data_IF_709028309283
#
_entry.id   IF_709028309283
#
_cell.length_a   1.000
_cell.length_b   1.000
_cell.length_c   1.000
_cell.angle_alpha   90.00
_cell.angle_beta   90.00
_cell.angle_gamma   90.00
#
_symmetry.space_group_name_H-M   'P 1'
#
loop_
_entity.id
_entity.type
_entity.pdbx_description
1 polymer ?
#
# COMPACT_ATOMS: atom_id res chain seq x y z
N UNK A 1 16.23 -10.26 -9.67
CA UNK A 1 15.44 -9.53 -8.80
C UNK A 1 14.19 -9.98 -8.96
N UNK A 2 13.16 -9.52 -7.98
CA UNK A 2 11.75 -9.64 -8.06
C UNK A 2 11.26 -8.41 -8.49
N UNK A 3 9.86 -8.53 -9.22
CA UNK A 3 9.62 -7.56 -10.32
C UNK A 3 8.31 -6.96 -9.08
N UNK A 4 8.11 -5.74 -8.68
CA UNK A 4 7.08 -5.13 -8.04
C UNK A 4 6.25 -3.98 -8.67
N UNK A 5 4.91 -4.75 -8.82
CA UNK A 5 4.08 -3.38 -9.68
C UNK A 5 3.53 -3.10 -8.22
N UNK A 6 3.74 -1.13 -8.25
CA UNK A 6 3.25 -0.36 -7.65
C UNK A 6 1.71 0.65 -8.22
N UNK A 7 1.01 -0.12 -7.70
CA UNK A 7 -0.10 1.04 -7.88
C UNK A 7 -0.60 2.13 -7.09
N UNK A 8 -0.90 3.49 -7.44
CA UNK A 8 -0.56 5.05 -6.97
C UNK A 8 0.85 5.24 -6.93
N UNK A 9 1.69 4.89 -7.95
CA UNK A 9 3.47 5.36 -7.78
C UNK A 9 3.34 6.72 -7.81
N UNK A 10 2.54 7.23 -8.52
CA UNK A 10 2.58 8.91 -8.90
C UNK A 10 2.48 9.63 -7.49
N UNK A 11 1.47 9.09 -6.37
CA UNK A 11 1.30 9.63 -5.02
C UNK A 11 2.52 9.73 -4.40
N UNK A 12 2.67 10.37 -2.90
CA UNK A 12 3.45 10.98 -2.28
C UNK A 12 4.25 10.05 -1.44
N UNK A 13 3.31 8.61 -1.14
CA UNK A 13 3.60 7.28 -0.63
C UNK A 13 4.24 6.64 -1.47
N UNK A 14 3.81 6.93 -2.76
CA UNK A 14 3.99 5.51 -3.77
C UNK A 14 5.58 6.27 -4.23
N UNK A 15 5.45 7.32 -4.49
CA UNK A 15 6.74 7.51 -4.77
C UNK A 15 8.24 6.81 -3.85
N UNK A 16 7.90 7.39 -2.66
CA UNK A 16 9.01 6.64 -1.91
C UNK A 16 9.01 5.32 -1.91
N UNK A 17 8.18 4.76 -1.65
CA UNK A 17 8.32 3.22 -2.00
C UNK A 17 9.27 2.60 -3.69
N UNK A 18 8.59 3.59 -4.30
CA UNK A 18 9.72 3.90 -5.71
C UNK A 18 11.06 4.03 -5.45
N UNK A 19 11.61 4.69 -4.86
CA UNK A 19 12.54 5.70 -4.71
C UNK A 19 13.73 4.42 -3.90
N UNK A 20 12.68 3.73 -2.32
CA UNK A 20 13.51 2.39 -2.04
C UNK A 20 13.30 1.07 -2.74
N UNK A 21 12.63 0.99 -3.62
CA UNK A 21 12.79 -0.45 -4.06
C UNK A 21 13.56 0.03 -5.46
N UNK A 22 13.37 0.85 -5.72
CA UNK A 22 14.91 1.53 -6.92
C UNK A 22 16.59 1.08 -6.08
N UNK A 23 16.97 1.67 -4.93
CA UNK A 23 17.79 1.96 -4.91
C UNK A 23 18.20 0.20 -3.79
N UNK A 24 16.99 -1.20 -4.33
CA UNK A 24 17.42 -2.66 -3.69
C UNK A 24 18.14 -2.87 -5.31
N UNK A 25 18.51 -3.91 -4.32
CA UNK A 25 19.37 -5.41 -5.51
C UNK A 25 18.59 -6.47 -5.28
N UNK A 26 17.34 -6.49 -4.50
CA UNK A 26 16.72 -7.53 -4.56
C UNK A 26 15.20 -6.97 -5.10
N UNK A 27 15.22 -6.10 -5.89
CA UNK A 27 13.51 -5.73 -6.38
C UNK A 27 14.10 -4.42 -7.54
N UNK A 28 12.94 -4.95 -8.63
CA UNK A 28 12.59 -3.86 -9.84
C UNK A 28 11.24 -3.70 -9.64
N UNK A 29 11.09 -2.37 -9.46
CA UNK A 29 9.87 -1.65 -9.23
C UNK A 29 9.28 -1.29 -10.56
N UNK A 30 7.91 -1.23 -10.77
CA UNK A 30 7.18 -1.02 -11.68
C UNK A 30 6.17 -0.27 -11.87
N UNK A 31 6.13 1.33 -11.81
CA UNK A 31 5.12 2.25 -11.81
C UNK A 31 3.84 1.64 -12.27
N UNK A 32 3.09 1.60 -11.88
CA UNK A 32 1.42 1.76 -12.48
C UNK A 32 1.09 3.46 -12.60
N UNK A 33 0.94 3.26 -13.85
CA UNK A 33 0.61 5.27 -14.73
C UNK A 33 -0.63 4.98 -14.82
N UNK A 34 -1.75 5.80 -14.70
CA UNK A 34 -2.78 6.18 -15.31
C UNK A 34 -2.62 7.33 -16.86
N UNK A 35 -1.99 8.10 -16.87
CA UNK A 35 -1.78 8.63 -17.93
C UNK A 35 -0.19 8.77 -18.67
N UNK A 36 -0.28 8.61 -19.49
CA UNK A 36 1.04 8.40 -20.49
C UNK A 36 1.90 10.02 -20.26
N UNK A 37 1.74 10.67 -19.77
CA UNK A 37 2.44 12.02 -19.56
C UNK A 37 3.02 11.53 -17.96
N UNK A 38 2.45 11.08 -17.44
CA UNK A 38 3.38 10.63 -16.27
C UNK A 38 4.42 9.91 -16.13
N UNK A 39 4.86 8.93 -17.43
CA UNK A 39 6.17 8.01 -17.76
C UNK A 39 6.82 8.69 -17.77
N UNK A 40 7.44 10.32 -18.27
CA UNK A 40 8.58 10.69 -18.13
C UNK A 40 9.13 11.03 -16.44
N UNK A 41 8.65 11.10 -15.41
CA UNK A 41 8.68 11.02 -14.25
C UNK A 41 9.90 9.73 -13.96
N UNK A 42 9.17 8.57 -14.79
CA UNK A 42 9.94 7.08 -13.91
C UNK A 42 11.43 7.21 -14.71
N UNK A 43 10.95 7.55 -15.94
CA UNK A 43 11.98 7.16 -17.19
C UNK A 43 13.23 8.29 -16.09
N UNK A 44 13.34 9.32 -15.60
CA UNK A 44 13.97 9.94 -15.15
C UNK A 44 14.41 9.67 -13.80
N UNK A 45 14.06 8.17 -13.05
CA UNK A 45 14.51 7.60 -12.28
C UNK A 45 14.96 6.31 -13.01
N UNK A 46 15.30 6.46 -13.96
CA UNK A 46 15.58 4.42 -14.22
C UNK A 46 14.58 3.59 -14.16
N UNK A 47 13.15 4.18 -13.86
CA UNK A 47 11.99 3.07 -13.33
C UNK A 47 11.29 3.19 -14.66
N UNK A 48 10.91 1.49 -14.73
CA UNK A 48 9.72 0.99 -15.84
C UNK A 48 8.02 1.32 -15.31
N UNK A 49 7.55 2.12 -16.61
CA UNK A 49 6.40 2.39 -16.07
C UNK A 49 5.08 1.22 -17.19
N UNK A 50 4.42 1.25 -16.56
CA UNK A 50 3.29 0.40 -17.61
C UNK A 50 2.09 1.24 -16.86
N UNK A 51 1.06 1.85 -18.16
CA UNK A 51 -0.01 2.34 -18.41
C UNK A 51 -1.43 1.12 -17.93
N UNK A 52 -2.20 1.57 -17.25
CA UNK A 52 -3.31 1.25 -16.67
C UNK A 52 -4.10 1.88 -15.50
N UNK A 53 -5.40 2.15 -15.92
CA UNK A 53 -6.30 3.25 -14.35
C UNK A 53 -6.91 1.82 -14.01
N UNK A 54 -6.79 2.24 -12.68
CA UNK A 54 -7.80 1.34 -11.51
C UNK A 54 -9.37 1.59 -11.90
N UNK A 55 -9.55 2.41 -12.52
CA UNK A 55 -11.14 2.08 -12.97
C UNK A 55 -11.52 1.28 -13.96
N UNK A 56 -10.93 0.68 -14.86
CA UNK A 56 -10.93 0.00 -15.85
C UNK A 56 -10.16 -1.46 -15.63
N UNK A 57 -9.80 -1.88 -16.77
CA UNK A 57 -9.01 -3.49 -17.09
C UNK A 57 -7.24 -3.61 -16.58
N UNK A 58 -7.09 -4.05 -16.08
CA UNK A 58 -5.94 -3.95 -15.14
C UNK A 58 -4.83 -5.55 -15.68
N UNK A 59 -5.56 -6.25 -15.91
CA UNK A 59 -4.80 -7.41 -16.12
C UNK A 59 -3.86 -7.64 -16.83
N UNK A 60 -3.47 -6.59 -17.36
CA UNK A 60 -2.54 -6.49 -18.62
C UNK A 60 -1.16 -6.16 -17.97
N UNK A 61 -1.38 -5.48 -16.65
CA UNK A 61 -0.58 -4.56 -15.84
C UNK A 61 0.20 -5.76 -14.83
N UNK A 62 -0.36 -7.08 -14.54
CA UNK A 62 0.37 -7.98 -14.23
C UNK A 62 1.61 -9.45 -14.74
N UNK A 63 1.89 -8.72 -16.03
CA UNK A 63 2.96 -9.26 -16.40
C UNK A 63 4.18 -9.61 -16.31
N UNK A 64 4.80 -10.67 -15.57
CA UNK A 64 5.77 -11.12 -15.29
C UNK A 64 5.88 -10.71 -13.69
N UNK A 65 4.70 -9.60 -12.87
CA UNK A 65 5.41 -9.28 -11.48
C UNK A 65 4.96 -10.22 -10.65
N UNK A 66 5.67 -10.49 -9.62
CA UNK A 66 5.97 -11.20 -8.86
C UNK A 66 5.45 -10.92 -7.43
N UNK A 67 5.15 -9.33 -7.13
CA UNK A 67 4.84 -9.05 -5.78
C UNK A 67 3.79 -7.26 -6.02
N UNK A 68 2.93 -6.91 -5.34
CA UNK A 68 2.13 -5.92 -5.26
C UNK A 68 2.18 -4.96 -4.21
N UNK A 69 2.20 -3.68 -4.33
CA UNK A 69 1.95 -2.46 -3.43
C UNK A 69 0.91 -2.11 -3.89
N UNK A 70 -0.32 -2.03 -3.17
CA UNK A 70 -1.13 -1.07 -3.48
C UNK A 70 -1.49 0.32 -2.48
N UNK A 71 -0.77 1.39 -2.82
CA UNK A 71 -0.98 2.85 -2.29
C UNK A 71 -1.51 3.74 -3.02
N UNK A 72 -2.32 3.22 -3.57
CA UNK A 72 -3.49 4.08 -4.13
C UNK A 72 -4.58 4.60 -3.72
N UNK A 73 -5.00 5.87 -4.05
CA UNK A 73 -5.95 6.63 -2.84
C UNK A 73 -6.49 7.46 -3.84
N UNK A 74 -7.93 8.35 -4.01
CA UNK A 74 -8.64 9.13 -4.47
C UNK A 74 -8.04 10.24 -4.14
N UNK A 75 -7.23 10.38 -3.51
CA UNK A 75 -7.20 11.79 -2.94
C UNK A 75 -8.17 12.76 -2.09
N UNK A 76 -7.59 13.30 -0.67
CA UNK A 76 -8.15 14.75 0.06
C UNK A 76 -9.22 15.18 -0.78
N UNK A 77 -8.83 15.29 -2.37
CA UNK A 77 -9.67 16.61 -3.19
C UNK A 77 -10.32 16.47 -3.61
N UNK A 78 -11.04 15.03 -3.68
CA UNK A 78 -11.66 14.24 -4.47
C UNK A 78 -13.25 13.41 -3.79
N UNK A 79 -14.40 13.38 -4.79
CA UNK A 79 -15.55 13.09 -4.53
C UNK A 79 -15.72 12.00 -3.67
N UNK A 80 -17.13 11.41 -2.97
CA UNK A 80 -16.93 9.88 -2.54
C UNK A 80 -16.81 9.20 -3.65
N UNK A 81 -17.49 9.58 -4.86
CA UNK A 81 -17.94 8.27 -6.08
C UNK A 81 -16.39 7.91 -6.22
N UNK A 82 -15.31 9.32 -6.62
CA UNK A 82 -13.55 8.44 -7.17
C UNK A 82 -13.48 7.67 -6.16
N UNK A 83 -13.49 7.90 -4.44
CA UNK A 83 -13.00 7.37 -3.57
C UNK A 83 -13.39 5.80 -3.68
N UNK A 84 -14.76 5.60 -3.73
CA UNK A 84 -15.08 4.35 -4.48
C UNK A 84 -14.93 3.45 -5.69
N UNK A 85 -14.81 4.51 -6.59
CA UNK A 85 -13.71 4.07 -7.45
C UNK A 85 -12.75 3.33 -7.62
N UNK A 86 -11.86 4.02 -6.99
CA UNK A 86 -10.37 3.82 -6.85
C UNK A 86 -9.94 3.00 -5.15
N UNK A 87 -10.15 3.62 -4.34
CA UNK A 87 -9.93 2.60 -3.03
C UNK A 87 -11.02 1.45 -2.58
N UNK A 88 -11.79 1.23 -3.24
CA UNK A 88 -12.74 -0.02 -2.94
C UNK A 88 -12.55 -0.94 -4.39
N UNK A 89 -13.50 -0.41 -5.56
CA UNK A 89 -13.71 -1.42 -6.78
C UNK A 89 -12.08 -1.18 -7.56
N UNK A 90 -11.72 -0.52 -7.59
CA UNK A 90 -9.76 -0.41 -7.87
C UNK A 90 -9.04 -1.06 -7.62
N UNK A 91 -8.77 -1.28 -6.06
CA UNK A 91 -8.45 -2.33 -4.69
C UNK A 91 -8.63 -3.85 -5.46
N UNK A 92 -9.74 -3.86 -5.11
CA UNK A 92 -10.61 -5.36 -5.76
C UNK A 92 -10.08 -5.76 -7.16
N UNK A 93 -10.20 -4.47 -7.97
CA UNK A 93 -9.85 -5.24 -9.63
C UNK A 93 -8.13 -5.97 -9.59
N UNK A 94 -7.40 -5.14 -9.04
CA UNK A 94 -5.67 -5.17 -8.68
C UNK A 94 -5.93 -6.72 -8.09
N UNK A 95 -6.39 -6.60 -6.94
CA UNK A 95 -6.27 -7.68 -6.47
C UNK A 95 -6.68 -9.10 -6.91
N UNK A 96 -8.08 -9.31 -7.74
CA UNK A 96 -8.41 -10.18 -9.10
C UNK A 96 -6.95 -10.43 -10.02
N UNK A 97 -7.09 -9.25 -10.60
CA UNK A 97 -5.57 -9.60 -11.27
C UNK A 97 -4.67 -9.95 -10.86
N UNK A 98 -3.97 -9.59 -9.69
CA UNK A 98 -3.14 -10.37 -8.69
C UNK A 98 -3.09 -11.67 -8.53
N UNK A 99 -4.31 -12.34 -8.12
CA UNK A 99 -4.95 -13.64 -7.84
C UNK A 99 -4.78 -14.42 -9.18
N UNK A 100 -5.39 -13.65 -10.38
CA UNK A 100 -5.35 -14.74 -11.78
C UNK A 100 -3.62 -14.71 -12.26
N UNK A 101 -2.61 -13.83 -11.95
CA UNK A 101 -1.49 -14.19 -12.29
C UNK A 101 -0.88 -14.53 -11.40
N UNK A 102 -1.34 -15.40 -10.32
CA UNK A 102 -0.68 -16.23 -9.45
C UNK A 102 0.73 -14.98 -9.20
N UNK A 103 0.02 -14.08 -8.69
CA UNK A 103 1.37 -13.01 -7.50
C UNK A 103 1.48 -13.47 -6.37
N UNK A 104 2.93 -13.50 -5.73
CA UNK A 104 3.37 -14.47 -4.43
C UNK A 104 2.46 -13.68 -3.55
N UNK A 105 2.80 -12.23 -3.13
CA UNK A 105 2.25 -11.31 -2.13
C UNK A 105 1.85 -10.12 -2.61
N UNK A 106 0.16 -9.78 -1.89
CA UNK A 106 -0.23 -8.45 -1.76
C UNK A 106 -0.05 -7.53 -1.07
N UNK A 107 0.89 -6.21 -0.84
CA UNK A 107 1.00 -5.51 0.44
C UNK A 107 -0.12 -4.34 0.41
N UNK A 108 -1.24 -3.74 0.68
CA UNK A 108 -1.77 -3.07 1.05
C UNK A 108 -1.75 -1.55 1.58
N UNK A 109 -1.33 -0.53 1.60
CA UNK A 109 -2.27 0.46 2.48
C UNK A 109 -3.06 0.79 2.63
N UNK A 110 -3.77 0.67 3.79
CA UNK A 110 -4.66 1.09 4.43
C UNK A 110 -4.86 2.08 5.27
N UNK A 111 -5.67 2.41 6.46
CA UNK A 111 -5.74 3.13 7.25
C UNK A 111 -6.49 2.86 8.61
N UNK A 112 -5.80 3.39 9.77
CA UNK A 112 -6.49 3.31 10.81
C UNK A 112 -8.15 3.63 10.82
N UNK A 113 -8.85 3.23 12.03
CA UNK A 113 -10.38 3.01 12.18
C UNK A 113 -10.79 2.41 10.90
N UNK A 114 -10.28 1.69 10.35
CA UNK A 114 -11.20 0.60 9.30
C UNK A 114 -12.11 -0.50 9.74
N UNK A 115 -11.40 -0.69 11.21
CA UNK A 115 -12.43 -1.93 11.77
C UNK A 115 -13.82 -0.93 12.18
N UNK A 116 -14.00 0.29 12.74
CA UNK A 116 -15.22 0.81 12.84
C UNK A 116 -15.50 2.51 11.78
N UNK A 117 -15.75 2.25 10.70
CA UNK A 117 -15.73 3.65 10.30
C UNK A 117 -16.62 4.23 10.91
N UNK A 118 -17.33 4.06 11.24
CA UNK A 118 -18.76 5.26 12.29
C UNK A 118 -17.85 5.99 13.18
N UNK A 119 -17.06 5.61 13.74
CA UNK A 119 -16.36 6.23 14.78
C UNK A 119 -15.73 8.10 14.22
N UNK A 120 -15.39 7.94 13.04
CA UNK A 120 -14.92 8.67 12.31
C UNK A 120 -16.26 9.32 11.49
N UNK A 121 -17.10 10.50 11.53
CA UNK A 121 -17.92 10.58 10.43
C UNK A 121 -17.54 11.60 9.09
N UNK A 122 -16.42 12.05 9.63
CA UNK A 122 -15.82 13.10 8.61
C UNK A 122 -14.99 12.03 7.80
N UNK A 123 -14.86 11.10 8.08
CA UNK A 123 -14.07 9.89 7.24
C UNK A 123 -14.60 8.75 6.93
N UNK A 124 -16.01 8.30 7.59
CA UNK A 124 -17.10 7.38 7.48
C UNK A 124 -16.95 6.42 5.79
N UNK A 125 -17.30 7.63 4.98
CA UNK A 125 -16.96 6.86 3.84
C UNK A 125 -15.86 6.19 3.00
N UNK A 126 -14.89 7.12 3.13
CA UNK A 126 -13.53 6.54 3.11
C UNK A 126 -12.95 5.26 4.00
N UNK A 127 -13.27 5.36 5.38
CA UNK A 127 -12.76 4.13 6.06
C UNK A 127 -13.64 3.27 5.30
N UNK A 128 -15.08 2.87 5.22
CA UNK A 128 -15.60 2.14 4.63
C UNK A 128 -14.93 1.35 2.83
N UNK A 129 -14.75 2.58 2.47
CA UNK A 129 -14.17 1.82 1.17
C UNK A 129 -12.52 1.48 0.86
N UNK A 130 -11.66 1.86 2.53
CA UNK A 130 -10.85 1.06 2.60
C UNK A 130 -10.65 -0.39 3.30
N UNK A 131 -11.89 -0.37 4.10
CA UNK A 131 -12.44 -2.11 4.91
C UNK A 131 -12.92 -2.67 3.78
N UNK A 132 -14.03 -2.39 2.90
CA UNK A 132 -14.61 -3.40 2.04
C UNK A 132 -12.90 -3.76 1.17
N UNK A 133 -11.71 -3.11 0.88
CA UNK A 133 -10.85 -3.27 -0.12
C UNK A 133 -9.92 -4.33 0.83
N UNK A 134 -9.99 -4.38 2.42
CA UNK A 134 -8.94 -5.13 3.06
C UNK A 134 -9.33 -6.37 3.40
N UNK A 135 -11.27 -6.06 3.52
CA UNK A 135 -11.85 -7.89 3.93
C UNK A 135 -11.42 -7.87 2.40
N UNK A 136 -11.72 -7.69 0.90
CA UNK A 136 -11.67 -8.34 -0.26
C UNK A 136 -10.41 -9.31 -0.19
N UNK A 137 -8.88 -8.51 -0.05
CA UNK A 137 -7.62 -8.70 0.04
C UNK A 137 -7.56 -10.11 0.72
N UNK A 138 -7.95 -10.00 2.24
CA UNK A 138 -8.53 -11.22 3.35
C UNK A 138 -8.83 -12.69 2.87
N UNK A 139 -10.28 -12.45 1.96
CA UNK A 139 -10.41 -13.16 1.55
C UNK A 139 -10.27 -13.54 0.08
N UNK A 140 -9.26 -13.04 -0.72
CA UNK A 140 -8.48 -13.24 -1.96
C UNK A 140 -8.29 -14.52 -1.86
N UNK A 141 -7.23 -15.32 -1.26
CA UNK A 141 -6.24 -16.65 -1.14
C UNK A 141 -4.94 -16.13 -1.67
N UNK A 142 -4.77 -14.79 -1.69
CA UNK A 142 -3.32 -14.19 -2.01
C UNK A 142 -2.38 -14.25 -0.44
N UNK A 143 -0.97 -14.61 -0.19
CA UNK A 143 -0.84 -13.68 0.58
C UNK A 143 -0.33 -12.08 0.85
N UNK A 144 -0.60 -11.52 1.87
CA UNK A 144 -0.89 -10.50 1.83
C UNK A 144 -0.35 -10.18 3.82
N UNK A 145 -0.29 -8.33 3.31
CA UNK A 145 -0.20 -7.99 4.42
C UNK A 145 -0.96 -6.41 4.09
N UNK A 146 -1.72 -6.07 4.95
CA UNK A 146 -2.29 -4.73 5.54
C UNK A 146 -1.85 -3.88 6.39
N UNK A 147 -1.41 -2.73 6.08
CA UNK A 147 -0.53 -2.07 6.79
C UNK A 147 -1.63 0.12 6.96
N UNK A 148 -1.92 -0.31 8.20
CA UNK A 148 -3.04 0.40 8.66
C UNK A 148 -2.62 1.91 9.24
N UNK A 149 -2.07 2.77 8.57
CA UNK A 149 -1.10 3.98 9.33
C UNK A 149 -2.27 4.88 10.12
N UNK A 150 -1.96 5.63 10.84
CA UNK A 150 -2.55 6.88 11.43
C UNK A 150 -2.68 8.01 10.62
N UNK A 151 -2.38 8.70 11.33
CA UNK A 151 -2.51 10.42 10.28
C UNK A 151 -0.97 10.25 9.75
N UNK A 152 -1.10 10.99 8.44
CA UNK A 152 0.37 10.39 7.17
C UNK A 152 0.91 12.07 7.21
N UNK A 153 1.85 12.29 7.82
CA UNK A 153 2.54 13.49 8.16
C UNK A 153 3.26 13.28 6.50
N UNK A 154 4.30 14.46 5.93
CA UNK A 154 5.08 14.83 5.27
C UNK A 154 6.81 15.10 5.81
N UNK A 155 6.78 14.76 7.35
CA UNK A 155 8.17 15.00 7.82
C UNK A 155 8.65 14.08 7.84
N UNK A 156 10.45 13.98 7.85
CA UNK A 156 11.30 12.70 7.52
C UNK A 156 11.27 11.61 8.49
N UNK A 157 11.68 11.12 8.00
CA UNK A 157 11.47 9.57 8.76
C UNK A 157 12.59 9.05 9.66
N UNK A 158 11.96 8.58 10.59
CA UNK A 158 12.83 8.35 11.91
C UNK A 158 13.34 6.80 12.03
N UNK A 159 12.54 6.03 10.39
CA UNK A 159 12.96 4.21 10.99
C UNK A 159 12.51 4.16 12.17
N UNK A 160 11.68 4.79 12.84
CA UNK A 160 11.19 4.09 14.24
C UNK A 160 9.40 3.95 14.20
N UNK A 161 8.89 3.04 14.84
CA UNK A 161 7.47 2.88 14.66
C UNK A 161 6.91 2.24 15.80
N UNK A 162 5.80 2.57 16.67
CA UNK A 162 4.66 1.46 17.21
C UNK A 162 3.76 0.90 16.20
N UNK A 163 3.98 -0.70 16.18
CA UNK A 163 3.34 -1.21 15.69
C UNK A 163 2.25 -2.23 16.47
N UNK A 164 0.85 -2.91 16.16
CA UNK A 164 0.01 -3.58 16.67
C UNK A 164 -1.18 -3.89 15.90
N UNK A 165 -1.43 -5.38 16.13
CA UNK A 165 -2.84 -5.48 15.57
C UNK A 165 -3.65 -3.92 16.00
N UNK A 166 -4.37 -3.68 16.59
CA UNK A 166 -4.90 -2.65 17.29
C UNK A 166 -3.98 -1.71 18.57
N UNK A 167 -3.70 -0.56 18.12
CA UNK A 167 -3.02 0.40 19.04
C UNK A 167 -4.19 0.83 19.74
N UNK A 168 -5.07 0.99 19.73
CA UNK A 168 -6.24 1.72 20.48
C UNK A 168 -5.70 3.17 21.00
N UNK A 169 -5.29 3.63 19.88
CA UNK A 169 -4.94 5.41 20.49
C UNK A 169 -5.02 5.96 18.98
N UNK A 170 -5.08 7.49 18.69
CA UNK A 170 -4.72 8.35 17.73
C UNK A 170 -3.22 8.84 17.18
N UNK A 171 -2.36 9.09 16.36
CA UNK A 171 -1.40 9.61 16.14
C UNK A 171 -1.20 9.43 14.67
N UNK A 172 0.02 10.30 14.61
CA UNK A 172 0.22 10.35 13.27
C UNK A 172 1.99 9.62 12.69
N UNK A 173 2.01 9.31 11.63
CA UNK A 173 3.22 8.62 10.83
C UNK A 173 4.00 9.10 9.87
N UNK A 174 5.09 9.29 9.53
CA UNK A 174 5.67 9.85 8.35
C UNK A 174 5.37 9.24 6.86
N UNK A 175 5.07 9.73 5.78
CA UNK A 175 5.42 9.12 4.82
C UNK A 175 6.51 8.37 4.28
N UNK A 176 7.50 8.47 4.99
CA UNK A 176 9.01 7.80 4.59
C UNK A 176 8.82 6.34 5.49
N UNK A 177 8.37 6.64 6.55
CA UNK A 177 8.26 5.72 7.59
C UNK A 177 7.31 4.47 7.09
N UNK A 178 5.95 4.98 6.22
CA UNK A 178 5.07 3.87 5.67
C UNK A 178 5.63 3.55 4.71
N UNK A 179 6.42 3.94 3.84
CA UNK A 179 6.74 3.59 2.34
C UNK A 179 7.83 2.67 2.92
N UNK A 180 8.79 2.36 3.79
CA UNK A 180 9.39 1.17 4.55
C UNK A 180 8.42 0.76 4.97
N UNK A 181 7.55 0.44 6.22
CA UNK A 181 6.65 -0.35 6.25
C UNK A 181 6.37 -1.19 4.86
N UNK A 182 6.03 -0.55 4.35
CA UNK A 182 5.54 -1.17 3.03
C UNK A 182 6.53 -2.08 2.36
N UNK A 183 7.81 -1.63 2.00
CA UNK A 183 8.47 -2.30 1.38
C UNK A 183 9.39 -3.60 2.05
N UNK A 184 9.07 -3.20 3.54
CA UNK A 184 9.56 -4.19 4.38
C UNK A 184 8.79 -6.02 4.23
N UNK A 185 7.18 -5.08 4.36
CA UNK A 185 6.39 -5.88 4.15
C UNK A 185 6.53 -6.84 3.21
N UNK A 186 7.11 -6.37 2.08
CA UNK A 186 7.35 -7.21 0.47
C UNK A 186 7.89 -8.10 1.35
N UNK A 187 9.19 -7.97 1.77
CA UNK A 187 10.29 -9.14 2.19
C UNK A 187 9.79 -9.65 3.19
N UNK A 188 9.14 -9.22 3.88
CA UNK A 188 9.43 -9.92 5.32
C UNK A 188 8.55 -11.18 5.40
N UNK A 189 8.66 -12.53 5.54
CA UNK A 189 7.66 -13.93 5.60
C UNK A 189 7.22 -13.50 6.75
N UNK A 190 7.53 -13.21 8.24
CA UNK A 190 6.75 -12.71 9.42
C UNK A 190 5.63 -12.11 9.25
N UNK A 191 5.42 -10.94 8.53
CA UNK A 191 4.00 -10.31 8.24
C UNK A 191 3.07 -10.87 7.05
N UNK A 192 3.33 -12.37 7.19
CA UNK A 192 2.13 -13.03 5.91
C UNK A 192 0.58 -13.57 6.75
N UNK A 193 -0.24 -12.46 6.01
CA UNK A 193 -1.22 -12.51 6.36
C UNK A 193 -1.94 -11.61 7.71
N UNK A 194 -1.25 -10.76 7.42
CA UNK A 194 -1.31 -9.91 8.52
C UNK A 194 -1.95 -8.91 8.75
N UNK A 195 -3.05 -7.54 9.19
CA UNK A 195 -3.20 -6.40 9.27
C UNK A 195 -2.33 -6.05 10.41
N UNK A 196 -1.59 -4.77 10.84
CA UNK A 196 -1.67 -3.73 11.63
C UNK A 196 -1.69 -2.45 11.59
N UNK A 197 -2.18 -1.72 12.73
CA UNK A 197 -1.67 -0.33 12.89
C UNK A 197 -0.58 -0.08 13.03
N UNK A 198 -0.19 1.43 12.40
CA UNK A 198 1.16 1.78 12.59
C UNK A 198 1.04 3.13 12.39
N UNK A 199 2.08 3.67 13.94
CA UNK A 199 2.18 5.00 14.40
C UNK A 199 3.52 5.07 14.55
N UNK A 200 4.26 6.51 14.45
CA UNK A 200 5.71 6.69 14.82
C UNK A 200 5.64 6.30 15.99
N UNK A 201 6.88 5.68 16.51
CA UNK A 201 7.35 5.43 17.28
C UNK A 201 8.93 5.24 18.19
N UNK A 202 9.27 4.27 19.05
CA UNK A 202 10.56 4.63 19.76
C UNK A 202 11.32 3.22 19.08
N UNK A 203 10.79 2.02 18.24
CA UNK A 203 11.39 1.24 17.90
C UNK A 203 11.71 0.88 16.81
N UNK A 204 12.90 0.51 15.69
CA UNK A 204 13.11 0.08 14.13
C UNK A 204 11.98 -0.75 13.79
N UNK A 205 11.39 -0.13 12.56
CA UNK A 205 11.02 -0.84 11.85
C UNK A 205 10.72 -2.38 11.83
N UNK A 206 12.78 -2.94 11.52
CA UNK A 206 12.69 -4.17 11.83
C UNK A 206 12.29 -5.06 13.09
N UNK A 207 12.35 -4.05 13.63
CA UNK A 207 12.45 -5.31 15.37
C UNK A 207 10.73 -4.72 15.60
N UNK A 208 10.03 -4.13 14.98
CA UNK A 208 8.31 -4.02 15.44
C UNK A 208 7.86 -4.71 14.80
N UNK A 209 8.54 -4.60 13.22
CA UNK A 209 7.79 -6.43 12.70
C UNK A 209 8.34 -7.56 13.12
N UNK A 210 9.31 -7.60 13.72
CA UNK A 210 9.87 -9.14 14.60
C UNK A 210 8.50 -8.93 15.21
N UNK A 211 8.23 -8.26 16.26
CA UNK A 211 7.55 -8.34 17.51
C UNK A 211 6.23 -8.62 17.57
N UNK A 212 5.38 -8.23 16.19
CA UNK A 212 3.93 -8.24 16.05
C UNK A 212 3.96 -9.40 15.40
N UNK A 213 4.84 -10.46 14.91
CA UNK A 213 5.00 -11.81 14.39
C UNK A 213 5.26 -12.68 15.21
N UNK A 214 5.37 -12.75 16.22
CA UNK A 214 5.35 -13.50 17.25
C UNK A 214 4.05 -13.63 18.70
N UNK A 215 3.31 -13.09 18.06
CA UNK A 215 1.60 -12.69 19.20
C UNK A 215 1.16 -13.73 18.18
#
# INVERSE_FOLDING_TARGET
MENILIAGATGATGKRVIEILNNSQAFSPLALIRDEEQRQMFEDMEVEAVLGDLEGDVSHTMKGIDKVIFAAGSGGKTGKEKTTAVDQEGAKKLIDAAKNARVKKFVMLSSMGTDDPSQNKDLEHYLKAKKEADDYLRNSGLDFTIVQPGALTDDMGLAKVKVAEKLNEKGEISRDDVAFLLVMSLADPLVKNMSFEALEGEKSIKSALIEISDL
#
